data_IF_952560300211
#
_entry.id   IF_952560300211
#
_cell.length_a   1.000
_cell.length_b   1.000
_cell.length_c   1.000
_cell.angle_alpha   90.00
_cell.angle_beta   90.00
_cell.angle_gamma   90.00
#
_symmetry.space_group_name_H-M   'P 1'
#
loop_
_entity.id
_entity.type
_entity.pdbx_description
1 polymer ?
#
# COMPACT_ATOMS: atom_id res chain seq x y z
N UNK A 1 5.93 -16.84 14.73
CA UNK A 1 5.37 -15.20 14.01
C UNK A 1 5.76 -14.08 15.32
N UNK A 2 6.24 -13.46 14.44
CA UNK A 2 6.38 -12.09 15.79
C UNK A 2 6.76 -10.86 14.88
N UNK A 3 6.39 -9.71 15.80
CA UNK A 3 6.98 -8.63 15.28
C UNK A 3 8.58 -8.36 15.48
N UNK A 4 8.79 -7.09 14.55
CA UNK A 4 10.62 -7.33 14.89
C UNK A 4 10.44 -5.72 14.52
N UNK A 5 12.08 -4.89 15.29
CA UNK A 5 12.42 -3.64 14.71
C UNK A 5 13.73 -3.67 13.54
N UNK A 6 14.10 -3.33 12.88
CA UNK A 6 15.18 -3.19 11.92
C UNK A 6 16.19 -2.18 12.16
N UNK A 7 17.38 -2.40 12.53
CA UNK A 7 18.54 -2.04 12.79
C UNK A 7 19.68 -2.56 11.51
N UNK A 8 19.50 -1.66 10.24
CA UNK A 8 20.03 -2.03 9.21
C UNK A 8 19.69 -3.36 8.72
N UNK A 9 20.49 -4.26 8.53
CA UNK A 9 20.34 -5.76 8.11
C UNK A 9 20.27 -6.50 9.45
N UNK A 10 19.71 -5.66 10.98
CA UNK A 10 19.95 -6.66 12.02
C UNK A 10 17.94 -6.63 12.44
N UNK A 11 17.62 -7.53 12.58
CA UNK A 11 16.22 -8.12 13.35
C UNK A 11 16.03 -8.08 15.02
N UNK A 12 15.66 -7.03 15.63
CA UNK A 12 15.32 -7.32 16.51
C UNK A 12 13.83 -7.17 17.43
N UNK A 13 14.00 -7.81 18.33
CA UNK A 13 12.49 -7.98 18.81
C UNK A 13 11.47 -7.02 18.92
N UNK A 14 10.47 -7.45 19.15
CA UNK A 14 9.41 -6.32 19.81
C UNK A 14 9.08 -6.91 20.87
N UNK A 15 8.96 -6.19 21.95
CA UNK A 15 8.39 -7.30 23.39
C UNK A 15 6.95 -6.27 23.35
N UNK A 16 5.71 -6.58 23.73
CA UNK A 16 4.73 -6.25 23.71
C UNK A 16 3.55 -5.45 22.84
N UNK A 17 2.87 -5.11 22.65
CA UNK A 17 1.23 -5.04 21.48
C UNK A 17 2.22 -3.54 20.28
N UNK A 18 2.65 -4.07 19.53
CA UNK A 18 2.88 -2.99 18.32
C UNK A 18 1.78 -1.84 18.39
N UNK A 19 0.98 -1.55 18.27
CA UNK A 19 -0.72 -0.50 18.59
C UNK A 19 0.02 -0.10 19.52
N UNK A 20 0.01 -0.60 20.60
CA UNK A 20 -0.02 0.04 22.15
C UNK A 20 1.07 0.18 22.74
N UNK A 21 1.21 -0.96 24.35
CA UNK A 21 2.79 -0.14 24.77
C UNK A 21 3.75 -1.32 24.04
N UNK A 22 4.11 -1.06 23.66
CA UNK A 22 5.67 -1.82 23.18
C UNK A 22 6.82 -1.60 23.21
N UNK A 23 8.23 -2.18 23.45
CA UNK A 23 9.28 -1.59 23.45
C UNK A 23 10.37 -2.55 22.96
N UNK A 24 11.56 -1.74 22.13
CA UNK A 24 12.38 -2.63 21.53
C UNK A 24 13.34 -3.68 22.32
N UNK A 25 13.18 -4.98 22.33
CA UNK A 25 14.25 -5.94 22.62
C UNK A 25 15.40 -5.80 21.74
N UNK A 26 16.44 -6.79 22.39
CA UNK A 26 17.62 -7.00 21.66
C UNK A 26 17.58 -7.84 20.06
N UNK A 27 18.49 -7.49 19.75
CA UNK A 27 18.81 -8.33 18.57
C UNK A 27 18.63 -9.75 18.58
N UNK A 28 17.78 -10.64 17.26
CA UNK A 28 17.50 -12.41 17.43
C UNK A 28 18.23 -12.36 15.92
N UNK A 29 17.96 -11.88 15.33
CA UNK A 29 18.59 -12.57 13.60
C UNK A 29 18.92 -11.22 13.02
N UNK A 30 19.64 -11.83 11.79
CA UNK A 30 19.61 -10.91 10.70
C UNK A 30 18.48 -11.08 9.78
N UNK A 31 18.64 -9.80 8.90
CA UNK A 31 17.45 -10.21 8.58
C UNK A 31 17.43 -11.40 7.11
N UNK A 32 18.41 -11.64 6.47
CA UNK A 32 18.71 -12.83 5.44
C UNK A 32 18.33 -14.19 5.99
N UNK A 33 18.09 -14.23 7.30
CA UNK A 33 17.64 -15.34 8.39
C UNK A 33 16.29 -15.62 8.42
N UNK A 34 15.48 -14.31 8.27
CA UNK A 34 13.98 -14.40 8.75
C UNK A 34 12.95 -14.50 7.04
N UNK A 35 11.86 -15.07 7.24
CA UNK A 35 11.38 -14.61 6.09
C UNK A 35 10.13 -13.31 7.01
N UNK A 36 9.87 -12.50 5.96
CA UNK A 36 9.48 -11.61 5.88
C UNK A 36 8.16 -11.29 5.53
N UNK A 37 7.15 -11.49 6.55
CA UNK A 37 5.52 -11.51 6.16
C UNK A 37 4.97 -9.76 6.04
N UNK A 38 3.69 -10.12 5.42
CA UNK A 38 3.14 -8.82 5.65
C UNK A 38 3.02 -8.29 6.80
N UNK A 39 3.54 -6.53 6.73
CA UNK A 39 3.87 -5.82 8.05
C UNK A 39 2.48 -6.20 9.06
N UNK A 40 1.20 -6.10 8.69
CA UNK A 40 -0.07 -6.08 9.47
C UNK A 40 -0.97 -7.15 8.89
N UNK A 41 -1.67 -7.15 9.64
CA UNK A 41 -3.38 -8.03 9.07
C UNK A 41 -3.89 -7.15 9.09
N UNK A 42 -4.75 -6.23 8.30
CA UNK A 42 -5.79 -5.12 8.14
C UNK A 42 -7.35 -6.00 8.25
N UNK A 43 -7.81 -5.80 8.95
CA UNK A 43 -9.55 -5.93 9.16
C UNK A 43 -10.22 -5.10 7.71
N UNK A 44 -9.78 -4.31 6.94
CA UNK A 44 -10.02 -3.72 6.20
C UNK A 44 -8.86 -3.25 5.61
N UNK A 45 -8.98 -2.75 3.50
CA UNK A 45 -7.49 -2.06 2.94
C UNK A 45 -9.02 -1.10 2.08
N UNK A 46 -9.05 0.53 2.69
CA UNK A 46 -8.93 0.88 1.79
C UNK A 46 -8.45 1.54 0.79
N UNK A 47 -9.11 2.03 -0.50
CA UNK A 47 -7.94 2.46 -1.54
C UNK A 47 -8.48 3.45 -2.04
N UNK A 48 -7.79 4.14 -2.72
CA UNK A 48 -8.14 5.68 -3.14
C UNK A 48 -8.03 5.78 -4.55
N UNK A 49 -8.83 5.57 -5.31
CA UNK A 49 -8.95 6.04 -6.55
C UNK A 49 -8.29 7.30 -7.00
N UNK A 50 -7.86 8.05 -8.15
CA UNK A 50 -7.95 9.24 -9.22
C UNK A 50 -7.08 10.47 -8.21
N UNK A 51 -6.05 9.87 -7.11
CA UNK A 51 -5.16 10.90 -6.30
C UNK A 51 -4.20 11.63 -6.94
N UNK A 52 -3.31 11.13 -7.98
CA UNK A 52 -2.38 11.96 -8.78
C UNK A 52 -3.14 11.93 -10.16
N UNK A 53 -3.03 13.70 -10.25
CA UNK A 53 -3.10 14.24 -11.27
C UNK A 53 -3.07 13.86 -12.71
N UNK A 54 -1.47 13.03 -12.65
CA UNK A 54 -0.94 13.09 -13.67
C UNK A 54 -1.74 11.66 -13.78
N UNK A 55 -2.16 10.82 -13.60
CA UNK A 55 -2.77 9.60 -13.84
C UNK A 55 -3.87 9.67 -14.13
N UNK A 56 -4.87 10.60 -13.59
CA UNK A 56 -6.25 11.39 -13.84
C UNK A 56 -6.11 11.55 -15.41
N UNK A 57 -5.16 12.67 -15.94
CA UNK A 57 -4.80 13.11 -17.39
C UNK A 57 -4.83 11.97 -17.86
N UNK A 58 -4.12 11.10 -17.84
CA UNK A 58 -3.76 9.58 -18.55
C UNK A 58 -4.61 9.05 -19.21
N UNK A 59 -5.89 9.43 -17.89
CA UNK A 59 -7.22 8.41 -18.12
C UNK A 59 -8.05 9.18 -19.33
N UNK A 60 -7.77 10.74 -19.07
CA UNK A 60 -8.92 10.95 -20.10
C UNK A 60 -10.29 11.89 -19.33
N UNK A 61 -10.06 11.58 -17.93
CA UNK A 61 -11.18 11.78 -17.01
C UNK A 61 -11.03 13.17 -16.05
N UNK A 62 -11.97 13.92 -15.64
CA UNK A 62 -12.12 14.29 -14.68
C UNK A 62 -11.57 14.34 -13.28
N UNK A 63 -10.68 15.28 -13.01
CA UNK A 63 -10.47 15.14 -11.46
C UNK A 63 -11.79 15.16 -10.68
N UNK A 64 -11.46 14.14 -9.79
CA UNK A 64 -12.56 13.73 -8.46
C UNK A 64 -13.01 15.42 -8.11
N UNK A 65 -13.74 15.70 -7.15
CA UNK A 65 -13.78 16.66 -6.74
C UNK A 65 -13.98 16.02 -4.79
N UNK A 66 -13.72 15.11 -4.70
CA UNK A 66 -13.83 14.10 -3.27
C UNK A 66 -13.32 13.03 -3.72
N UNK A 67 -12.41 12.24 -2.64
CA UNK A 67 -11.77 10.96 -2.52
C UNK A 67 -12.79 9.79 -3.08
N UNK A 68 -12.04 9.10 -4.50
CA UNK A 68 -13.06 8.11 -4.42
C UNK A 68 -12.77 6.85 -3.53
N UNK A 69 -13.32 6.23 -3.34
CA UNK A 69 -13.14 5.14 -2.22
C UNK A 69 -13.69 4.03 -2.91
N UNK A 70 -12.83 2.41 -2.44
CA UNK A 70 -13.31 1.08 -2.93
C UNK A 70 -12.74 0.52 -1.59
N UNK A 71 -12.99 -0.86 -1.64
CA UNK A 71 -12.44 -1.80 -0.59
C UNK A 71 -11.66 -2.81 -1.55
N UNK A 72 -10.50 -3.48 -0.45
CA UNK A 72 -9.85 -4.51 -1.15
C UNK A 72 -9.60 -5.16 -0.31
N UNK A 73 -10.52 -6.90 -0.17
CA UNK A 73 -10.47 -7.45 0.46
C UNK A 73 -9.13 -7.93 1.60
N UNK A 74 -9.18 -8.53 2.77
CA UNK A 74 -8.00 -8.74 3.48
C UNK A 74 -7.54 -10.45 3.19
N UNK A 75 -8.25 -10.72 2.40
CA UNK A 75 -7.41 -11.96 1.57
C UNK A 75 -6.07 -11.98 0.49
N UNK A 76 -6.77 -10.64 0.03
CA UNK A 76 -5.90 -9.82 -1.16
C UNK A 76 -4.01 -10.13 -0.50
N UNK A 77 -4.33 -9.54 0.46
CA UNK A 77 -2.92 -9.39 1.49
C UNK A 77 -2.26 -10.57 0.79
N UNK A 78 -0.54 -10.05 0.40
CA UNK A 78 0.57 -10.81 0.33
C UNK A 78 1.98 -10.11 0.86
N UNK A 79 2.83 -10.66 0.72
CA UNK A 79 4.18 -10.06 1.55
C UNK A 79 5.44 -9.99 0.46
N UNK A 80 6.40 -9.16 0.99
CA UNK A 80 7.57 -9.06 0.23
C UNK A 80 8.27 -10.79 -0.23
N UNK A 81 8.48 -11.15 -1.31
CA UNK A 81 8.78 -12.05 -2.33
C UNK A 81 7.43 -13.33 -2.03
N UNK A 82 6.38 -12.91 -2.42
CA UNK A 82 5.60 -13.82 -2.97
C UNK A 82 4.99 -13.36 -3.85
N UNK A 83 4.13 -14.65 -4.34
CA UNK A 83 3.87 -14.35 -6.11
C UNK A 83 2.36 -13.54 -6.14
N UNK A 84 2.31 -12.51 -7.32
CA UNK A 84 1.21 -11.99 -7.55
C UNK A 84 0.77 -13.36 -8.66
N UNK A 85 -0.75 -13.63 -8.55
CA UNK A 85 -1.31 -15.06 -9.46
C UNK A 85 -2.03 -14.28 -10.44
N UNK A 86 -1.84 -14.49 -11.80
CA UNK A 86 -2.60 -13.76 -12.74
C UNK A 86 -4.07 -14.90 -12.40
N UNK A 87 -5.31 -14.58 -12.45
CA UNK A 87 -6.64 -15.18 -12.65
C UNK A 87 -7.07 -15.56 -14.02
N UNK A 88 -7.00 -16.48 -14.42
CA UNK A 88 -8.28 -17.23 -15.65
C UNK A 88 -9.08 -16.17 -16.13
N UNK A 89 -9.52 -15.40 -15.65
CA UNK A 89 -11.14 -14.50 -15.56
C UNK A 89 -10.49 -13.54 -15.95
N UNK A 90 -9.15 -12.94 -16.18
CA UNK A 90 -8.69 -11.51 -16.55
C UNK A 90 -7.82 -11.68 -17.58
N UNK A 91 -7.62 -10.94 -18.58
CA UNK A 91 -6.33 -10.91 -19.83
C UNK A 91 -5.60 -9.75 -19.71
N UNK A 92 -6.06 -9.02 -18.70
CA UNK A 92 -4.95 -7.58 -18.49
C UNK A 92 -4.97 -7.44 -17.02
N UNK A 93 -3.70 -7.84 -16.65
CA UNK A 93 -3.52 -7.46 -15.03
C UNK A 93 -1.91 -6.30 -14.77
N UNK A 94 -2.65 -5.05 -14.16
CA UNK A 94 -2.08 -3.77 -14.26
C UNK A 94 -0.68 -3.93 -12.91
N UNK A 95 0.39 -3.51 -12.78
CA UNK A 95 0.60 -2.73 -11.54
C UNK A 95 0.30 -1.15 -11.56
N UNK A 96 0.08 -1.09 -9.68
CA UNK A 96 0.24 0.71 -9.25
C UNK A 96 0.39 0.62 -8.00
N UNK A 97 1.33 1.26 -8.09
CA UNK A 97 2.92 1.70 -7.04
C UNK A 97 1.81 2.70 -6.15
N UNK A 98 1.81 2.44 -4.87
CA UNK A 98 1.29 3.06 -3.75
C UNK A 98 2.06 3.46 -2.49
N UNK A 99 1.81 4.50 -2.11
CA UNK A 99 1.85 4.60 -0.58
C UNK A 99 1.15 3.87 0.10
N UNK A 100 1.31 3.39 1.04
CA UNK A 100 0.60 2.72 1.73
C UNK A 100 0.42 3.53 3.72
N UNK A 101 -0.49 3.57 4.35
CA UNK A 101 -0.73 4.55 5.06
C UNK A 101 -1.55 2.93 6.31
N UNK A 102 -0.59 2.77 7.21
CA UNK A 102 -0.99 1.79 8.19
C UNK A 102 -1.41 2.81 9.58
N UNK A 103 -2.53 2.07 10.15
CA UNK A 103 -3.73 3.14 11.33
C UNK A 103 -2.74 2.19 12.31
N UNK A 104 -2.32 3.25 13.39
CA UNK A 104 -2.13 2.98 14.80
C UNK A 104 -3.07 3.08 15.89
N UNK A 105 -4.45 4.09 15.81
CA UNK A 105 -5.28 3.80 16.67
C UNK A 105 -6.46 4.48 16.11
N UNK A 106 -7.24 3.60 16.76
CA UNK A 106 -8.83 3.33 16.54
C UNK A 106 -9.20 5.21 16.13
N UNK A 107 -9.36 5.45 15.28
CA UNK A 107 -10.28 6.85 14.53
C UNK A 107 -11.45 7.04 13.91
N UNK A 108 -12.66 7.59 14.20
CA UNK A 108 -13.67 8.23 13.97
C UNK A 108 -14.03 9.70 13.84
N UNK A 109 -14.41 10.24 12.81
CA UNK A 109 -14.23 11.48 12.57
C UNK A 109 -13.23 12.42 13.10
N UNK A 110 -12.08 12.15 12.54
CA UNK A 110 -10.46 12.83 12.91
C UNK A 110 -10.92 14.15 12.48
N UNK A 111 -10.21 15.46 12.66
CA UNK A 111 -9.97 16.23 11.93
C UNK A 111 -8.42 16.53 11.23
N UNK A 112 -8.39 17.24 10.10
CA UNK A 112 -7.24 17.13 9.18
C UNK A 112 -5.89 17.42 10.30
N UNK A 113 -6.24 18.55 11.02
CA UNK A 113 -5.37 18.80 12.28
C UNK A 113 -4.49 17.52 12.49
N UNK A 114 -5.13 16.53 12.96
CA UNK A 114 -5.36 15.53 13.92
C UNK A 114 -5.08 14.26 13.20
N UNK A 115 -5.38 14.28 12.33
CA UNK A 115 -4.96 12.73 11.25
C UNK A 115 -3.46 12.29 11.76
N UNK A 116 -2.78 12.86 11.57
CA UNK A 116 -1.29 12.04 11.60
C UNK A 116 -1.08 11.56 13.28
N UNK A 117 -1.94 11.72 14.20
CA UNK A 117 -1.79 11.20 15.52
C UNK A 117 -2.26 9.85 15.55
N UNK A 118 -3.16 9.28 14.54
CA UNK A 118 -3.70 8.17 14.10
C UNK A 118 -3.17 6.91 13.12
N UNK A 119 -1.71 7.46 12.81
CA UNK A 119 -1.08 6.63 12.04
C UNK A 119 0.21 6.06 13.13
N UNK A 120 0.22 4.71 12.09
CA UNK A 120 1.47 4.05 12.98
C UNK A 120 2.49 4.32 11.78
N UNK A 121 2.62 4.23 10.78
CA UNK A 121 3.49 4.54 9.68
C UNK A 121 3.00 4.10 8.47
N UNK A 122 4.01 3.85 7.42
CA UNK A 122 3.95 3.82 5.95
C UNK A 122 4.93 2.57 5.39
N UNK A 123 3.96 2.01 4.89
CA UNK A 123 4.94 0.38 3.90
C UNK A 123 4.74 0.85 2.26
N UNK A 124 4.95 -0.27 1.13
CA UNK A 124 4.92 0.01 0.10
C UNK A 124 3.75 -0.63 -0.08
N UNK A 125 3.25 -0.10 -1.25
CA UNK A 125 1.74 -1.61 -1.45
C UNK A 125 1.88 -1.19 -3.21
N UNK A 126 1.37 -2.62 -3.74
CA UNK A 126 0.84 -2.28 -5.37
C UNK A 126 -0.45 -2.71 -5.38
N UNK A 127 -1.38 -1.76 -5.80
CA UNK A 127 -2.80 -2.02 -5.89
C UNK A 127 -3.19 -2.75 -7.29
N UNK A 128 -2.60 -4.13 -7.60
CA UNK A 128 -2.94 -5.21 -8.72
C UNK A 128 -4.20 -4.83 -9.12
N UNK A 129 -4.25 -4.94 -10.62
CA UNK A 129 -5.97 -4.17 -10.80
C UNK A 129 -5.74 -5.65 -12.19
N UNK A 130 -7.07 -5.93 -12.44
CA UNK A 130 -7.76 -6.33 -13.45
C UNK A 130 -8.16 -5.30 -14.15
N UNK A 131 -7.31 -4.73 -15.50
CA UNK A 131 -8.08 -3.69 -16.48
C UNK A 131 -9.34 -3.87 -17.42
N UNK A 132 -9.13 -4.91 -17.75
CA UNK A 132 -10.14 -5.77 -18.27
C UNK A 132 -11.42 -6.07 -17.76
N UNK A 133 -11.16 -6.53 -16.47
CA UNK A 133 -12.56 -6.57 -15.75
C UNK A 133 -13.14 -5.19 -14.78
N UNK A 134 -12.46 -3.69 -14.71
CA UNK A 134 -12.60 -2.78 -14.21
C UNK A 134 -13.35 -2.11 -15.21
N UNK A 135 -13.03 -1.82 -16.43
CA UNK A 135 -13.72 -1.45 -17.85
C UNK A 135 -15.06 -2.42 -17.93
N UNK A 136 -15.19 -3.47 -17.47
CA UNK A 136 -16.47 -4.27 -17.53
C UNK A 136 -17.72 -3.90 -16.37
N UNK A 137 -16.68 -3.85 -15.15
CA UNK A 137 -17.60 -4.07 -14.27
C UNK A 137 -17.98 -2.68 -13.91
N UNK A 138 -19.60 -2.60 -13.01
CA UNK A 138 -19.96 -1.25 -12.20
C UNK A 138 -18.85 -0.76 -11.32
N UNK A 139 -18.48 -1.94 -10.86
CA UNK A 139 -17.51 -1.90 -9.12
C UNK A 139 -16.56 -2.40 -9.89
N UNK A 140 -15.63 -1.89 -8.40
CA UNK A 140 -14.04 -2.39 -8.54
C UNK A 140 -14.22 -3.91 -7.45
N UNK A 141 -15.25 -4.41 -6.77
CA UNK A 141 -14.73 -5.35 -6.11
C UNK A 141 -13.96 -6.47 -6.81
N UNK A 142 -14.57 -7.08 -7.96
CA UNK A 142 -13.91 -8.38 -8.48
C UNK A 142 -12.31 -7.49 -9.14
N UNK A 143 -12.00 -6.77 -9.63
CA UNK A 143 -11.35 -6.31 -10.30
C UNK A 143 -9.93 -5.97 -9.33
N UNK A 144 -9.86 -5.46 -8.23
CA UNK A 144 -8.93 -5.30 -6.89
C UNK A 144 -9.07 -6.19 -6.10
N UNK A 145 -10.10 -7.29 -6.08
CA UNK A 145 -10.08 -7.84 -5.08
C UNK A 145 -9.76 -9.49 -5.08
N UNK A 146 -9.04 -9.74 -6.36
CA UNK A 146 -8.30 -11.22 -6.41
C UNK A 146 -7.42 -11.54 -5.37
N UNK A 147 -7.31 -12.90 -5.01
CA UNK A 147 -6.23 -13.00 -4.17
C UNK A 147 -5.05 -12.49 -4.40
N UNK A 148 -3.80 -12.24 -4.02
CA UNK A 148 -2.51 -12.18 -4.21
C UNK A 148 -2.82 -10.29 -4.85
N UNK A 149 -3.77 -9.96 -5.38
CA UNK A 149 -3.97 -8.82 -5.58
C UNK A 149 -3.83 -7.63 -4.56
N UNK A 150 -3.08 -7.32 -3.59
CA UNK A 150 -2.58 -6.30 -2.76
C UNK A 150 -1.40 -6.77 -1.97
N UNK A 151 -0.05 -7.10 -3.05
CA UNK A 151 1.19 -6.62 -2.31
C UNK A 151 1.40 -5.78 -1.18
N UNK A 152 1.86 -6.16 0.17
CA UNK A 152 1.88 -4.77 1.18
C UNK A 152 3.37 -5.23 2.10
N UNK A 153 4.48 -4.44 2.26
CA UNK A 153 5.62 -4.56 3.07
C UNK A 153 6.60 -3.66 2.28
N UNK A 154 7.77 -3.89 2.33
CA UNK A 154 8.31 -4.92 3.40
C UNK A 154 8.27 -4.69 4.69
N UNK A 155 8.61 -3.57 5.30
CA UNK A 155 7.87 -3.84 6.17
C UNK A 155 7.05 -1.91 6.38
N UNK A 156 6.89 -1.64 7.54
CA UNK A 156 6.17 -0.14 8.25
C UNK A 156 7.66 0.61 8.74
N UNK A 157 7.61 1.80 8.15
CA UNK A 157 8.45 2.74 8.51
C UNK A 157 7.63 3.90 9.03
N UNK A 158 8.28 4.39 10.27
CA UNK A 158 7.54 5.26 11.75
C UNK A 158 8.43 6.72 10.87
N UNK A 159 9.50 6.83 10.55
CA UNK A 159 9.94 7.58 10.43
C UNK A 159 10.07 8.71 9.27
N UNK A 160 9.35 8.65 8.15
CA UNK A 160 9.33 9.31 7.20
C UNK A 160 8.02 10.30 7.24
N UNK A 161 8.07 11.14 6.63
CA UNK A 161 7.27 12.39 6.25
C UNK A 161 6.39 12.33 4.89
N UNK A 162 5.09 11.34 5.37
CA UNK A 162 4.32 11.52 3.96
C UNK A 162 3.96 12.24 2.88
N UNK A 163 4.46 13.38 2.98
CA UNK A 163 4.14 15.07 2.25
C UNK A 163 5.12 14.96 0.97
N UNK A 164 6.36 14.63 1.15
CA UNK A 164 7.18 14.63 0.22
C UNK A 164 8.22 13.48 0.34
N UNK A 165 7.34 11.59 -0.36
CA UNK A 165 8.27 10.88 -0.67
C UNK A 165 8.47 9.98 -2.17
N UNK A 166 9.28 10.10 -2.86
CA UNK A 166 9.75 9.69 -4.02
C UNK A 166 8.73 7.81 -4.19
N UNK A 167 7.54 8.22 -4.88
CA UNK A 167 6.95 6.60 -5.07
C UNK A 167 7.61 5.99 -6.37
N UNK A 168 8.32 4.80 -6.58
CA UNK A 168 8.58 4.29 -8.01
C UNK A 168 8.07 2.92 -8.15
N UNK A 169 8.01 2.29 -8.97
CA UNK A 169 7.48 1.24 -9.72
C UNK A 169 8.00 0.73 -10.75
N UNK A 170 8.90 -0.32 -10.88
CA UNK A 170 10.20 -1.23 -11.79
C UNK A 170 9.30 -2.42 -11.99
N UNK A 171 9.10 -2.89 -13.15
CA UNK A 171 9.33 -4.46 -13.65
C UNK A 171 10.32 -4.42 -14.53
N UNK A 172 10.73 -5.71 -14.31
CA UNK A 172 12.13 -6.62 -14.71
C UNK A 172 13.15 -5.16 -14.76
N UNK A 173 13.23 -4.80 -13.72
CA UNK A 173 14.56 -3.25 -13.51
C UNK A 173 14.15 -1.87 -14.14
N UNK A 174 13.24 -2.45 -15.29
CA UNK A 174 12.37 -1.06 -16.00
C UNK A 174 11.52 -0.11 -15.00
N UNK A 175 12.13 1.14 -14.87
CA UNK A 175 11.25 2.05 -13.89
C UNK A 175 10.01 2.57 -15.37
N UNK A 176 8.80 2.25 -14.53
CA UNK A 176 7.32 2.04 -14.78
C UNK A 176 6.63 3.47 -14.55
N UNK A 177 6.41 3.51 -13.02
CA UNK A 177 6.53 5.06 -12.52
C UNK A 177 7.08 5.53 -11.25
N UNK A 178 7.27 7.13 -11.73
CA UNK A 178 8.03 7.60 -10.59
C UNK A 178 7.31 9.09 -10.54
N UNK A 179 6.88 9.24 -9.10
CA UNK A 179 6.47 10.37 -8.97
C UNK A 179 6.71 10.99 -7.50
N UNK A 180 6.19 11.70 -6.65
CA UNK A 180 6.41 12.20 -5.26
C UNK A 180 5.11 12.11 -4.69
N UNK A 181 4.75 11.95 -3.67
CA UNK A 181 3.68 12.12 -2.80
C UNK A 181 3.06 13.29 -2.73
N UNK A 182 3.87 14.50 -2.93
CA UNK A 182 3.66 15.78 -2.46
C UNK A 182 2.43 16.11 -4.03
N UNK A 183 2.55 15.46 -5.19
CA UNK A 183 1.89 14.75 -6.58
C UNK A 183 0.31 14.50 -5.75
N UNK A 184 -0.13 14.32 -4.46
CA UNK A 184 -1.40 13.47 -4.22
C UNK A 184 -2.21 14.84 -4.04
N UNK A 185 -3.63 14.69 -4.85
CA UNK A 185 -4.83 15.72 -4.86
C UNK A 185 -4.98 15.95 -3.47
N UNK A 186 -5.37 14.62 -2.64
CA UNK A 186 -5.94 14.54 -1.56
C UNK A 186 -4.56 14.28 -0.58
N UNK A 187 -4.12 14.46 0.26
CA UNK A 187 -3.13 14.59 1.05
C UNK A 187 -3.19 13.74 2.15
N UNK A 188 -2.76 12.62 2.73
CA UNK A 188 -2.86 11.84 3.79
C UNK A 188 -3.46 12.21 5.01
N UNK A 189 -3.43 13.59 5.47
CA UNK A 189 -4.22 13.89 6.55
C UNK A 189 -6.02 14.04 6.19
N UNK A 190 -5.56 14.24 4.93
CA UNK A 190 -7.40 14.52 4.26
C UNK A 190 -8.04 13.18 4.23
N UNK A 191 -7.28 12.45 3.50
CA UNK A 191 -7.37 11.48 3.33
C UNK A 191 -8.04 10.33 4.50
N UNK A 192 -7.47 10.36 5.66
CA UNK A 192 -7.65 10.06 6.52
C UNK A 192 -8.50 10.40 7.59
N UNK A 193 -8.93 11.94 7.37
CA UNK A 193 -10.45 12.58 8.06
C UNK A 193 -11.75 12.23 7.12
N UNK A 194 -11.34 12.61 5.50
CA UNK A 194 -12.23 11.63 5.03
C UNK A 194 -12.72 10.54 5.30
N UNK A 195 -12.01 9.49 5.40
CA UNK A 195 -12.29 7.80 5.34
C UNK A 195 -12.53 7.66 6.50
N UNK A 196 -12.55 8.41 7.70
CA UNK A 196 -12.42 8.33 9.25
C UNK A 196 -14.28 9.08 9.96
N UNK A 197 -14.44 10.29 8.70
CA UNK A 197 -16.14 10.64 8.46
C UNK A 197 -17.05 9.35 8.17
N UNK A 198 -16.58 8.45 7.09
CA UNK A 198 -16.96 7.65 6.50
C UNK A 198 -17.44 6.11 7.51
N UNK A 199 -16.28 5.80 7.74
CA UNK A 199 -16.21 4.54 8.47
C UNK A 199 -15.04 4.65 9.71
N UNK A 200 -15.71 3.64 10.61
CA UNK A 200 -14.44 4.04 11.64
C UNK A 200 -13.21 3.11 10.95
N UNK A 201 -12.06 3.63 11.52
CA UNK A 201 -10.50 2.83 10.94
C UNK A 201 -9.70 2.39 12.45
N UNK A 202 -9.49 1.21 12.24
CA UNK A 202 -9.19 0.46 13.85
C UNK A 202 -7.36 -0.07 13.50
N UNK A 203 -6.70 -0.17 14.44
CA UNK A 203 -5.24 -0.11 14.36
C UNK A 203 -4.85 -1.37 13.35
N UNK A 204 -4.10 -1.30 12.80
CA UNK A 204 -3.68 -2.48 12.11
C UNK A 204 -4.22 -2.60 10.36
N UNK A 205 -5.34 -1.64 10.07
CA UNK A 205 -6.40 -0.81 9.04
C UNK A 205 -5.36 -0.36 8.03
N UNK A 206 -5.20 -0.24 6.43
CA UNK A 206 -4.66 0.38 5.59
C UNK A 206 -5.65 0.83 5.28
N UNK A 207 -4.85 2.13 4.59
CA UNK A 207 -5.21 3.20 3.52
C UNK A 207 -3.96 3.15 2.13
N UNK A 208 -4.73 2.89 1.10
CA UNK A 208 -4.17 2.77 0.22
C UNK A 208 -4.03 4.31 -0.64
N UNK A 209 -3.14 5.22 -1.42
CA UNK A 209 -3.25 6.90 -1.50
C UNK A 209 -3.16 6.82 -3.23
N UNK A 210 -3.57 6.15 -3.41
CA UNK A 210 -3.68 6.13 -5.07
C UNK A 210 -2.13 6.13 -6.17
N UNK A 211 -2.27 5.67 -7.18
CA UNK A 211 -0.94 5.23 -7.66
C UNK A 211 -0.62 6.80 -8.96
N UNK A 212 0.75 6.99 -9.02
CA UNK A 212 1.34 7.82 -10.46
C UNK A 212 0.98 7.17 -11.77
N UNK A 213 0.98 8.05 -12.87
CA UNK A 213 0.57 7.45 -14.31
C UNK A 213 1.93 6.68 -14.32
N UNK A 214 1.97 6.06 -15.65
CA UNK A 214 2.33 4.67 -16.04
C UNK A 214 2.35 3.42 -15.72
N UNK A 215 1.45 3.41 -15.33
CA UNK A 215 0.32 1.93 -14.89
C UNK A 215 0.53 1.11 -16.42
N UNK A 216 1.18 0.18 -16.20
CA UNK A 216 0.66 -0.78 -17.57
C UNK A 216 0.62 -2.42 -16.41
N UNK A 217 0.61 -3.34 -17.73
CA UNK A 217 0.56 -4.67 -17.77
C UNK A 217 1.67 -5.47 -17.13
N UNK A 218 1.37 -6.62 -16.19
CA UNK A 218 2.36 -7.66 -15.61
C UNK A 218 1.63 -8.88 -15.90
N UNK A 219 2.82 -10.02 -16.84
CA UNK A 219 3.07 -10.81 -17.31
C UNK A 219 3.37 -12.07 -16.73
N UNK A 220 3.43 -13.34 -16.13
CA UNK A 220 3.98 -14.07 -15.93
C UNK A 220 5.18 -14.46 -16.09
N UNK A 221 6.01 -14.44 -14.90
CA UNK A 221 7.39 -14.54 -14.79
C UNK A 221 7.97 -13.07 -14.55
N UNK A 222 7.31 -11.78 -15.07
CA UNK A 222 7.75 -10.68 -14.90
C UNK A 222 8.06 -10.63 -13.00
N UNK A 223 9.17 -9.51 -13.09
CA UNK A 223 9.38 -8.94 -11.25
C UNK A 223 9.13 -8.03 -11.27
N UNK A 224 8.11 -7.15 -10.57
CA UNK A 224 7.75 -5.91 -10.11
C UNK A 224 8.19 -5.75 -8.71
N UNK A 225 8.70 -4.37 -8.65
CA UNK A 225 9.28 -3.54 -7.44
C UNK A 225 8.75 -2.37 -6.71
N UNK A 226 8.05 -2.23 -6.25
CA UNK A 226 7.77 -1.03 -5.16
C UNK A 226 8.44 -0.74 -4.94
N UNK A 227 9.20 0.63 -5.29
CA UNK A 227 10.15 1.66 -3.93
C UNK A 227 9.85 2.54 -3.17
N UNK A 228 9.74 3.04 -2.23
CA UNK A 228 9.46 4.40 -1.42
C UNK A 228 10.58 5.01 -0.80
N UNK A 229 11.04 6.16 -0.84
CA UNK A 229 12.00 6.87 0.08
C UNK A 229 11.79 6.79 1.25
N UNK A 230 12.51 6.16 1.88
CA UNK A 230 12.77 5.72 3.29
C UNK A 230 12.11 5.08 4.22
N UNK A 231 11.39 3.97 2.87
CA UNK A 231 10.96 2.74 3.62
C UNK A 231 11.33 1.60 3.02
N UNK A 232 11.66 1.28 1.94
CA UNK A 232 12.66 0.64 0.96
C UNK A 232 11.64 0.05 -0.17
N UNK A 233 12.41 -1.38 -0.69
CA UNK A 233 11.78 -1.79 -1.84
C UNK A 233 10.63 -3.15 -1.63
N UNK A 234 9.90 -3.07 -2.23
CA UNK A 234 8.90 -4.54 -2.25
C UNK A 234 8.92 -5.12 -3.11
N UNK A 235 9.44 -5.91 -3.34
CA UNK A 235 9.20 -7.19 -4.63
C UNK A 235 8.44 -8.39 -5.12
N UNK A 236 7.80 -8.29 -5.78
CA UNK A 236 7.06 -9.29 -6.17
C UNK A 236 7.15 -10.26 -7.09
N UNK A 237 7.27 -11.81 -7.99
CA UNK A 237 6.89 -12.33 -9.09
C UNK A 237 5.92 -12.41 -9.10
N UNK A 238 5.40 -12.58 -10.35
CA UNK A 238 3.81 -12.43 -11.42
C UNK A 238 4.31 -14.14 -11.99
N UNK A 239 3.34 -14.50 -11.34
CA UNK A 239 2.73 -16.28 -11.87
C UNK A 239 1.64 -16.34 -12.44
#
# INVERSE_FOLDING_TARGET
IRYGWLDGARVGAVIGDVFGDSKRGGIVAELREVTILPPVTPSKIIAVGQNYLARVLEQGVPPPDIPPLFLKPPSAVIGHKEEIVIPPQSTQVEHEAELAIVIGRRARWVSVEDALKFVWGYTCANDVTARDLEQRDSQLTRCKGFDTFCPLGPWVSTDVDPADLVVMCKVNGQVRQMSSTRELRFSVPQLIAFISSVMTLEPGDVILTGTPAGVGPLNAGDTVEVEIEGIGTLVNTVK
#
